data_IF_065155800218
#
_entry.id   IF_065155800218
#
_cell.length_a   1.000
_cell.length_b   1.000
_cell.length_c   1.000
_cell.angle_alpha   90.00
_cell.angle_beta   90.00
_cell.angle_gamma   90.00
#
_symmetry.space_group_name_H-M   'P 1'
#
loop_
_entity.id
_entity.type
_entity.pdbx_description
1 polymer ?
#
# COMPACT_ATOMS: atom_id res chain seq x y z
N UNK A 1 22.84 -11.35 72.31
CA UNK A 1 23.72 -12.35 72.58
C UNK A 1 25.03 -12.14 71.89
N UNK A 2 25.82 -11.83 72.77
CA UNK A 2 27.39 -11.10 72.80
C UNK A 2 28.46 -12.62 72.36
N UNK A 3 29.59 -12.05 71.30
CA UNK A 3 30.64 -13.42 71.43
C UNK A 3 31.08 -13.29 69.83
N UNK A 4 32.06 -13.30 69.37
CA UNK A 4 33.58 -13.32 69.62
C UNK A 4 33.99 -13.08 68.23
N UNK A 5 35.29 -11.84 68.73
CA UNK A 5 36.89 -11.29 67.70
C UNK A 5 37.22 -12.82 68.34
N UNK A 6 38.02 -12.82 66.87
CA UNK A 6 39.50 -13.10 67.00
C UNK A 6 39.89 -13.77 65.77
N UNK A 7 40.83 -12.82 64.79
CA UNK A 7 42.11 -12.72 64.92
C UNK A 7 43.24 -13.67 65.25
N UNK A 8 44.37 -13.10 64.06
CA UNK A 8 45.12 -14.17 64.28
C UNK A 8 45.80 -15.45 63.00
N UNK A 9 46.86 -15.79 62.55
CA UNK A 9 48.10 -15.10 62.29
C UNK A 9 48.46 -15.87 60.83
N UNK A 10 48.98 -15.26 60.21
CA UNK A 10 50.43 -15.52 59.26
C UNK A 10 51.33 -16.82 59.63
N UNK A 11 51.54 -16.98 58.59
CA UNK A 11 52.92 -17.80 57.39
C UNK A 11 53.25 -17.97 56.16
N UNK A 12 54.02 -17.29 55.75
CA UNK A 12 54.59 -17.89 54.69
C UNK A 12 55.10 -19.22 54.96
N UNK A 13 55.79 -19.69 53.61
CA UNK A 13 56.84 -19.12 52.42
C UNK A 13 56.52 -20.14 50.86
N UNK A 14 57.57 -18.97 50.23
CA UNK A 14 58.19 -19.60 48.86
C UNK A 14 57.90 -20.97 48.30
N UNK A 15 57.72 -20.86 47.02
CA UNK A 15 58.17 -21.45 46.51
C UNK A 15 57.66 -22.34 44.83
N UNK A 16 57.70 -22.02 43.32
CA UNK A 16 57.86 -22.90 42.32
C UNK A 16 56.93 -24.17 41.83
N UNK A 17 56.01 -24.61 41.06
CA UNK A 17 56.94 -24.44 39.89
C UNK A 17 55.49 -24.52 38.82
N UNK A 18 55.69 -24.01 37.45
CA UNK A 18 55.07 -24.31 36.08
C UNK A 18 54.72 -25.63 36.17
N UNK A 19 53.14 -25.81 34.86
CA UNK A 19 52.31 -26.16 34.54
C UNK A 19 51.07 -26.00 33.39
N UNK A 20 50.65 -25.52 32.29
CA UNK A 20 49.64 -25.23 31.86
C UNK A 20 48.79 -26.24 31.19
N UNK A 21 48.00 -26.71 32.20
CA UNK A 21 47.06 -27.42 31.65
C UNK A 21 45.53 -26.73 32.32
N UNK A 22 44.78 -25.83 31.91
CA UNK A 22 43.48 -25.38 32.36
C UNK A 22 42.58 -26.56 31.61
N UNK A 23 42.01 -27.09 32.39
CA UNK A 23 41.03 -27.67 32.16
C UNK A 23 40.14 -27.32 33.29
N UNK A 24 39.16 -26.21 32.19
CA UNK A 24 37.74 -25.92 33.32
C UNK A 24 36.74 -25.49 32.07
N UNK A 25 35.75 -26.75 32.05
CA UNK A 25 34.67 -26.96 32.61
C UNK A 25 33.41 -26.08 31.99
N UNK A 26 32.73 -26.89 31.02
CA UNK A 26 31.62 -26.87 30.54
C UNK A 26 30.67 -25.31 31.11
N UNK A 27 30.21 -24.56 30.13
CA UNK A 27 29.31 -23.58 30.45
C UNK A 27 28.04 -23.47 29.38
N UNK A 28 26.82 -24.09 29.38
CA UNK A 28 25.70 -23.89 28.64
C UNK A 28 25.84 -23.71 26.85
N UNK A 29 25.22 -24.85 26.31
CA UNK A 29 24.38 -24.80 25.23
C UNK A 29 23.45 -23.19 24.85
N UNK A 30 23.92 -22.79 24.25
CA UNK A 30 23.12 -21.03 24.16
C UNK A 30 22.48 -21.61 22.67
N UNK A 31 21.71 -22.74 22.70
CA UNK A 31 20.44 -22.75 21.69
C UNK A 31 20.06 -20.96 21.09
N UNK A 32 20.56 -20.31 20.02
CA UNK A 32 19.95 -19.44 19.75
C UNK A 32 18.58 -19.77 18.84
N UNK A 33 17.64 -19.91 19.67
CA UNK A 33 16.47 -19.91 18.98
C UNK A 33 16.25 -18.20 18.35
N UNK A 34 16.37 -18.51 16.86
CA UNK A 34 15.84 -17.82 16.02
C UNK A 34 14.25 -17.82 16.37
N UNK A 35 13.87 -17.05 17.42
CA UNK A 35 12.19 -17.03 17.33
C UNK A 35 12.27 -16.63 15.77
N UNK A 36 11.50 -16.60 14.59
CA UNK A 36 11.07 -15.99 13.54
C UNK A 36 9.91 -15.58 14.14
N UNK A 37 9.80 -14.01 14.86
CA UNK A 37 8.80 -13.63 14.88
C UNK A 37 7.03 -13.34 13.76
N UNK A 38 6.86 -14.97 14.28
CA UNK A 38 5.76 -14.88 13.42
C UNK A 38 4.37 -13.52 13.67
N UNK A 39 4.72 -12.89 12.79
CA UNK A 39 3.92 -11.91 12.83
C UNK A 39 4.42 -10.56 12.50
N UNK A 40 4.51 -10.62 10.81
CA UNK A 40 4.31 -10.12 9.68
C UNK A 40 3.68 -11.02 8.85
N UNK A 41 2.06 -11.68 8.75
CA UNK A 41 1.67 -12.03 7.13
C UNK A 41 1.30 -11.11 6.75
N UNK A 42 1.94 -11.32 5.45
CA UNK A 42 0.72 -11.37 3.80
C UNK A 42 0.96 -9.60 3.45
N UNK A 43 2.10 -9.08 3.02
CA UNK A 43 1.49 -8.32 1.89
C UNK A 43 2.42 -8.52 0.54
N UNK A 44 3.54 -9.10 0.60
CA UNK A 44 4.63 -9.26 -0.01
C UNK A 44 4.52 -9.19 -1.49
N UNK A 45 3.27 -10.19 -1.96
CA UNK A 45 2.58 -9.88 -3.67
C UNK A 45 2.29 -8.30 -3.79
N UNK A 46 1.64 -7.72 -3.17
CA UNK A 46 1.42 -6.46 -3.34
C UNK A 46 2.37 -5.15 -3.47
N UNK A 47 3.29 -5.58 -3.01
CA UNK A 47 4.69 -4.17 -2.60
C UNK A 47 5.60 -4.61 -3.47
N UNK A 48 5.62 -6.23 -4.92
CA UNK A 48 6.98 -6.43 -5.41
C UNK A 48 6.73 -5.87 -6.47
N UNK A 49 7.03 -4.49 -6.92
CA UNK A 49 6.76 -3.76 -8.40
C UNK A 49 8.32 -3.06 -8.44
N UNK A 50 9.34 -4.06 -8.57
CA UNK A 50 10.72 -3.17 -8.27
C UNK A 50 10.27 -2.79 -9.72
N UNK A 51 10.49 -1.23 -9.88
CA UNK A 51 11.05 -0.37 -11.34
C UNK A 51 9.62 0.14 -11.81
N UNK A 52 8.88 0.22 -11.12
CA UNK A 52 7.58 0.77 -11.87
C UNK A 52 7.59 2.44 -11.93
N UNK A 53 7.52 3.02 -13.50
CA UNK A 53 7.09 4.38 -12.69
C UNK A 53 5.36 4.83 -12.97
N UNK A 54 5.51 5.98 -12.45
CA UNK A 54 3.74 6.77 -12.46
C UNK A 54 3.78 7.14 -13.91
N UNK A 55 2.86 7.23 -14.55
CA UNK A 55 2.39 8.00 -15.52
C UNK A 55 1.52 8.61 -15.63
N UNK A 56 0.90 9.24 -14.82
CA UNK A 56 -0.66 9.69 -14.66
C UNK A 56 -0.95 10.14 -13.22
N UNK A 57 -2.46 10.04 -13.22
CA UNK A 57 -2.99 10.29 -11.97
C UNK A 57 -4.36 9.81 -11.77
N UNK A 58 -4.98 9.65 -10.98
CA UNK A 58 -6.48 9.50 -10.56
C UNK A 58 -7.10 9.79 -9.80
N UNK A 59 -8.16 10.60 -10.20
CA UNK A 59 -9.78 11.11 -9.29
C UNK A 59 -10.39 10.68 -9.12
N UNK A 60 -11.66 10.42 -8.11
CA UNK A 60 -12.78 10.21 -8.21
C UNK A 60 -13.72 11.13 -7.95
N UNK A 61 -15.02 11.57 -8.49
CA UNK A 61 -16.14 12.31 -8.59
C UNK A 61 -17.53 11.76 -7.91
N UNK A 62 -18.44 12.21 -7.24
CA UNK A 62 -19.25 11.49 -6.68
C UNK A 62 -20.59 12.68 -7.52
N UNK A 63 -21.82 12.23 -8.50
CA UNK A 63 -22.39 13.27 -9.37
C UNK A 63 -23.56 13.25 -8.36
N UNK A 64 -24.58 14.07 -8.64
CA UNK A 64 -25.94 14.53 -8.11
C UNK A 64 -26.87 13.14 -8.15
N UNK A 65 -26.37 12.21 -9.13
CA UNK A 65 -27.05 11.34 -9.02
C UNK A 65 -26.85 9.99 -7.97
N UNK A 66 -25.79 10.49 -7.60
CA UNK A 66 -25.24 9.43 -6.62
C UNK A 66 -24.00 8.24 -7.38
N UNK A 67 -24.08 8.92 -9.09
CA UNK A 67 -22.95 7.71 -9.70
C UNK A 67 -21.50 8.10 -9.92
N UNK A 68 -20.39 7.03 -9.28
CA UNK A 68 -18.99 7.35 -9.12
C UNK A 68 -18.47 7.27 -10.73
N UNK A 69 -17.65 8.82 -10.46
CA UNK A 69 -17.36 8.85 -11.78
C UNK A 69 -15.71 8.90 -11.77
N UNK A 70 -14.60 7.74 -12.42
CA UNK A 70 -13.27 7.71 -12.48
C UNK A 70 -12.62 8.40 -13.03
N UNK A 71 -11.86 9.34 -12.86
CA UNK A 71 -10.96 10.29 -13.81
C UNK A 71 -9.34 10.11 -13.45
N UNK A 72 -9.11 9.67 -14.65
CA UNK A 72 -7.55 9.29 -14.85
C UNK A 72 -7.05 10.65 -16.24
N UNK A 73 -5.75 10.90 -15.47
CA UNK A 73 -4.74 11.07 -16.67
C UNK A 73 -3.63 9.99 -17.08
N UNK A 74 -3.64 9.28 -17.95
CA UNK A 74 -2.83 8.73 -18.59
C UNK A 74 -1.79 9.41 -19.81
N UNK A 75 -0.39 9.31 -19.41
CA UNK A 75 0.37 10.67 -19.90
C UNK A 75 0.86 10.04 -21.42
N UNK A 76 1.84 8.77 -21.26
CA UNK A 76 2.68 8.12 -22.51
C UNK A 76 2.05 6.86 -22.11
N UNK A 77 1.19 6.67 -21.79
CA UNK A 77 0.79 5.10 -21.44
C UNK A 77 -0.85 4.99 -21.36
N UNK A 78 -1.39 4.40 -22.14
CA UNK A 78 -3.02 4.27 -22.62
C UNK A 78 -4.06 3.00 -21.52
N UNK A 79 -4.74 3.39 -20.55
CA UNK A 79 -5.47 2.29 -20.16
C UNK A 79 -6.50 1.90 -20.63
N UNK A 80 -6.64 0.80 -20.52
CA UNK A 80 -8.00 -0.50 -21.02
C UNK A 80 -9.29 -0.72 -20.24
N UNK A 81 -8.96 -0.49 -18.99
CA UNK A 81 -9.64 -0.97 -18.06
C UNK A 81 -9.64 -0.55 -16.37
N UNK A 82 -10.74 -0.48 -15.68
CA UNK A 82 -10.37 -0.07 -14.40
C UNK A 82 -10.89 -0.79 -13.72
N UNK A 83 -10.07 -1.81 -12.83
CA UNK A 83 -10.55 -2.48 -11.70
C UNK A 83 -10.98 -1.78 -10.59
N UNK A 84 -11.99 -2.57 -9.70
CA UNK A 84 -12.55 -2.13 -8.34
C UNK A 84 -12.08 -3.43 -7.73
N UNK A 85 -11.85 -3.16 -6.45
CA UNK A 85 -11.71 -4.06 -5.76
C UNK A 85 -12.01 -3.79 -4.04
N UNK A 86 -12.90 -4.60 -3.34
CA UNK A 86 -12.91 -4.36 -2.15
C UNK A 86 -12.61 -5.52 -1.13
N UNK A 87 -12.65 -5.77 0.24
CA UNK A 87 -12.13 -6.59 0.76
C UNK A 87 -12.93 -7.47 1.08
N UNK A 88 -12.58 -9.07 1.10
CA UNK A 88 -13.38 -10.41 1.24
C UNK A 88 -13.13 -10.92 2.39
N UNK A 89 -14.11 -11.61 3.34
CA UNK A 89 -14.32 -12.59 4.57
C UNK A 89 -12.76 -13.38 4.19
N UNK A 90 -12.14 -13.61 2.83
CA UNK A 90 -11.02 -14.37 3.13
C UNK A 90 -9.98 -13.75 2.88
N UNK A 91 -8.81 -13.69 3.85
CA UNK A 91 -7.75 -12.68 3.75
C UNK A 91 -7.07 -12.99 2.49
N UNK A 92 -6.28 -11.67 2.40
CA UNK A 92 -5.39 -11.51 0.70
C UNK A 92 -6.17 -12.16 -0.36
N UNK A 93 -7.29 -12.16 -0.58
CA UNK A 93 -8.60 -12.43 -1.51
C UNK A 93 -9.43 -11.59 -1.99
N UNK A 94 -9.02 -10.02 -2.46
CA UNK A 94 -10.02 -9.24 -2.50
C UNK A 94 -10.97 -9.53 -3.57
N UNK A 95 -12.58 -9.12 -3.50
CA UNK A 95 -12.93 -9.17 -4.33
C UNK A 95 -12.95 -8.38 -5.13
N UNK A 96 -13.18 -8.84 -6.82
CA UNK A 96 -12.71 -7.72 -7.72
C UNK A 96 -13.56 -7.79 -9.14
N UNK A 97 -14.01 -6.29 -9.42
CA UNK A 97 -14.42 -6.33 -11.00
C UNK A 97 -14.06 -5.69 -11.53
N UNK A 98 -14.29 -5.71 -12.50
CA UNK A 98 -13.61 -5.00 -14.23
C UNK A 98 -14.33 -4.45 -14.72
N UNK A 99 -14.12 -2.99 -14.92
CA UNK A 99 -15.57 -2.48 -16.30
C UNK A 99 -14.42 -1.85 -17.36
N UNK A 100 -14.59 -2.41 -18.62
CA UNK A 100 -13.63 -1.99 -19.47
C UNK A 100 -13.92 -0.43 -20.12
N UNK A 101 -12.82 0.40 -20.32
CA UNK A 101 -13.19 0.95 -21.54
C UNK A 101 -13.61 0.59 -23.19
N UNK A 102 -14.08 1.44 -23.80
CA UNK A 102 -14.47 1.03 -25.27
C UNK A 102 -13.42 0.68 -26.02
N UNK A 103 -12.82 1.36 -25.35
CA UNK A 103 -10.92 1.48 -26.24
C UNK A 103 -9.76 1.38 -24.86
N UNK A 104 -8.87 1.07 -25.46
CA UNK A 104 -7.53 1.77 -24.65
C UNK A 104 -7.23 2.83 -24.96
N UNK A 105 -7.07 4.00 -24.06
CA UNK A 105 -6.98 5.51 -24.00
C UNK A 105 -6.32 5.87 -22.94
N UNK A 106 -5.27 7.12 -23.68
CA UNK A 106 -4.66 8.05 -23.08
C UNK A 106 -5.07 9.68 -23.23
N UNK A 107 -4.53 10.33 -22.64
CA UNK A 107 -4.66 12.00 -22.22
C UNK A 107 -5.36 11.77 -21.02
N UNK A 108 -6.68 12.49 -20.93
CA UNK A 108 -7.47 12.46 -19.67
C UNK A 108 -9.31 11.62 -19.75
N UNK A 109 -9.01 10.83 -19.04
CA UNK A 109 -10.00 10.10 -19.53
C UNK A 109 -10.99 9.83 -17.85
N UNK A 110 -12.40 10.29 -18.53
CA UNK A 110 -13.42 10.18 -17.47
C UNK A 110 -14.28 8.81 -17.64
N UNK A 111 -14.49 7.60 -16.99
CA UNK A 111 -15.34 6.67 -17.12
C UNK A 111 -16.29 6.68 -15.42
N UNK A 112 -17.72 7.20 -15.83
CA UNK A 112 -18.84 6.94 -15.11
C UNK A 112 -18.69 4.90 -14.56
N UNK A 113 -18.98 4.74 -13.43
CA UNK A 113 -19.16 3.46 -13.49
C UNK A 113 -20.69 2.86 -13.42
N UNK A 114 -20.88 1.90 -14.26
CA UNK A 114 -22.50 1.71 -14.02
C UNK A 114 -23.32 1.36 -12.46
N UNK A 115 -24.20 1.47 -12.52
CA UNK A 115 -25.06 1.43 -10.88
C UNK A 115 -25.18 -0.08 -10.63
N UNK A 116 -25.04 -0.96 -11.22
CA UNK A 116 -25.18 -2.02 -11.08
C UNK A 116 -24.58 -2.60 -12.13
N UNK A 117 -24.20 -4.09 -11.97
CA UNK A 117 -23.67 -4.74 -12.43
C UNK A 117 -24.31 -6.19 -12.68
N UNK A 118 -24.20 -7.38 -13.61
CA UNK A 118 -24.41 -8.65 -14.03
C UNK A 118 -23.19 -9.31 -12.99
N UNK A 119 -21.97 -9.05 -12.41
CA UNK A 119 -20.79 -9.87 -11.97
C UNK A 119 -21.04 -10.16 -11.01
N UNK A 120 -20.49 -11.71 -10.80
CA UNK A 120 -20.08 -12.55 -9.53
C UNK A 120 -18.63 -12.47 -9.29
N UNK A 121 -18.80 -12.16 -7.77
CA UNK A 121 -19.60 -11.22 -6.96
C UNK A 121 -19.62 -9.93 -7.16
N UNK A 122 -20.92 -8.83 -7.13
CA UNK A 122 -21.33 -8.01 -7.32
C UNK A 122 -20.87 -6.37 -6.47
N UNK A 123 -19.29 -6.61 -7.04
CA UNK A 123 -18.82 -5.57 -6.01
C UNK A 123 -18.95 -4.25 -6.11
N UNK A 124 -19.42 -3.66 -7.35
CA UNK A 124 -20.32 -2.38 -7.12
C UNK A 124 -21.18 -2.06 -6.60
N UNK A 125 -22.00 -3.53 -6.42
CA UNK A 125 -23.67 -3.54 -5.36
C UNK A 125 -23.47 -3.33 -4.20
N UNK A 126 -22.16 -3.97 -3.73
CA UNK A 126 -21.62 -4.64 -2.57
C UNK A 126 -21.37 -2.89 -1.98
N UNK A 127 -20.23 -1.82 -3.04
CA UNK A 127 -19.99 -0.74 -2.71
C UNK A 127 -21.39 0.42 -2.62
N UNK A 128 -22.12 0.02 -3.15
CA UNK A 128 -23.26 0.84 -2.97
C UNK A 128 -24.33 1.02 -2.37
N UNK A 129 -24.26 -0.11 -1.52
CA UNK A 129 -25.06 -0.76 -0.58
C UNK A 129 -24.39 -0.85 0.72
N UNK A 130 -23.25 -0.31 0.96
CA UNK A 130 -22.49 -0.47 2.22
C UNK A 130 -21.85 0.70 2.32
N UNK A 131 -21.99 2.03 2.64
CA UNK A 131 -21.39 3.62 2.56
C UNK A 131 -20.17 3.04 3.40
N UNK A 132 -19.90 2.06 4.53
CA UNK A 132 -18.51 2.15 5.25
C UNK A 132 -17.51 1.38 4.35
N UNK A 133 -18.07 0.58 3.20
CA UNK A 133 -17.33 -0.40 2.43
C UNK A 133 -15.98 0.01 1.47
N UNK A 134 -14.71 -0.22 2.09
CA UNK A 134 -13.56 0.36 1.83
C UNK A 134 -13.44 -0.37 -0.18
N UNK A 135 -13.24 0.96 -0.45
CA UNK A 135 -12.43 0.25 -2.36
C UNK A 135 -11.70 0.55 -2.74
N UNK A 136 -11.12 0.01 -3.44
CA UNK A 136 -9.76 0.65 -3.89
C UNK A 136 -9.99 0.62 -5.47
N UNK A 137 -9.60 1.73 -6.29
CA UNK A 137 -9.93 2.07 -7.93
C UNK A 137 -8.65 1.81 -8.42
N UNK A 138 -8.06 0.72 -9.56
CA UNK A 138 -7.53 0.15 -10.07
C UNK A 138 -7.19 0.83 -11.11
N UNK A 139 -6.71 1.65 -12.09
CA UNK A 139 -6.46 1.74 -13.19
C UNK A 139 -5.89 0.74 -14.23
N UNK A 140 -6.08 -0.09 -14.82
CA UNK A 140 -5.51 -1.24 -15.57
C UNK A 140 -5.24 -0.93 -17.16
N UNK A 141 -3.42 -0.36 -17.01
CA UNK A 141 -2.70 -0.27 -18.24
C UNK A 141 -2.74 -1.17 -19.45
N UNK A 142 -2.87 -0.94 -20.82
CA UNK A 142 -3.13 -1.59 -22.05
C UNK A 142 -1.38 -1.75 -22.04
N UNK A 143 -0.95 -2.95 -21.86
CA UNK A 143 0.21 -3.46 -22.53
C UNK A 143 0.33 -3.82 -24.05
N UNK A 144 0.71 -3.04 -24.90
CA UNK A 144 1.01 -3.06 -26.19
C UNK A 144 2.43 -4.15 -26.27
N UNK A 145 3.65 -3.75 -25.24
CA UNK A 145 4.60 -4.59 -25.34
C UNK A 145 4.52 -5.35 -23.69
N UNK A 146 5.28 -6.45 -23.43
CA UNK A 146 5.06 -7.26 -22.58
C UNK A 146 6.11 -6.91 -21.19
N UNK A 147 6.79 -6.07 -21.37
CA UNK A 147 8.03 -4.93 -20.46
C UNK A 147 7.52 -4.04 -19.98
N UNK A 148 5.89 -3.37 -20.81
CA UNK A 148 5.30 -2.03 -20.16
C UNK A 148 5.52 -2.02 -18.70
N UNK A 149 5.96 -1.03 -17.49
CA UNK A 149 6.25 -1.13 -16.32
C UNK A 149 5.49 -0.01 -15.48
N UNK A 150 4.99 0.79 -16.89
CA UNK A 150 4.16 2.26 -16.06
C UNK A 150 2.88 2.20 -15.75
N UNK A 151 2.68 3.10 -15.02
CA UNK A 151 1.33 2.44 -14.44
C UNK A 151 0.35 3.73 -14.51
N UNK A 152 -0.60 3.94 -14.11
CA UNK A 152 -1.69 5.13 -13.65
C UNK A 152 -1.83 5.07 -12.44
N UNK A 153 -1.59 6.18 -11.19
CA UNK A 153 -1.90 5.43 -10.06
C UNK A 153 -3.25 5.12 -9.01
N UNK A 154 -3.24 4.20 -8.83
CA UNK A 154 -4.65 3.61 -8.24
C UNK A 154 -5.04 4.23 -6.75
N UNK A 155 -6.30 4.51 -6.63
CA UNK A 155 -6.77 5.26 -5.49
C UNK A 155 -7.08 4.33 -4.18
N UNK A 156 -7.10 4.16 -3.20
CA UNK A 156 -6.79 3.46 -2.27
C UNK A 156 -7.87 3.61 -0.74
N UNK A 157 -8.86 2.79 -0.47
CA UNK A 157 -9.53 2.82 1.04
C UNK A 157 -10.41 3.98 0.39
N UNK A 158 -11.06 3.89 -0.48
CA UNK A 158 -12.32 5.30 -0.39
C UNK A 158 -13.44 4.03 0.09
N UNK A 159 -14.39 5.33 0.57
CA UNK A 159 -15.81 4.76 0.86
C UNK A 159 -16.93 5.59 0.51
N UNK A 160 -18.11 5.37 0.58
CA UNK A 160 -19.22 6.53 0.42
C UNK A 160 -19.37 7.00 0.47
N UNK A 161 -19.67 6.83 2.26
CA UNK A 161 -19.83 7.72 3.18
C UNK A 161 -18.34 9.11 3.26
N UNK A 162 -17.26 8.77 2.30
CA UNK A 162 -16.56 9.56 2.47
C UNK A 162 -16.07 10.48 1.23
N UNK A 163 -16.45 10.03 0.07
CA UNK A 163 -16.84 11.16 -1.29
C UNK A 163 -18.21 11.62 -0.56
N UNK A 164 -19.56 11.49 0.06
CA UNK A 164 -20.24 12.17 -0.02
C UNK A 164 -20.55 13.01 0.95
N UNK A 165 -18.60 13.76 1.65
CA UNK A 165 -18.71 14.75 2.48
C UNK A 165 -18.22 15.83 1.55
N UNK A 166 -17.66 15.72 0.22
CA UNK A 166 -17.17 16.66 -0.39
C UNK A 166 -18.44 16.66 -1.06
N UNK A 167 -18.32 18.29 -1.80
CA UNK A 167 -19.47 18.69 -2.96
C UNK A 167 -19.64 18.02 -3.94
N UNK A 168 -21.07 17.54 -4.05
CA UNK A 168 -21.12 16.82 -6.40
C UNK A 168 -20.63 17.46 -6.70
N UNK A 169 -20.01 16.89 -7.86
CA UNK A 169 -19.06 17.18 -9.47
C UNK A 169 -17.56 17.37 -8.17
N UNK A 170 -17.23 17.54 -7.44
CA UNK A 170 -15.89 17.74 -7.13
C UNK A 170 -14.57 16.59 -7.19
N UNK A 171 -13.63 16.76 -7.27
CA UNK A 171 -12.94 15.81 -7.84
C UNK A 171 -11.79 15.18 -6.54
N UNK A 172 -12.03 14.36 -6.17
CA UNK A 172 -11.16 13.71 -5.22
C UNK A 172 -10.05 13.08 -5.80
N UNK A 173 -8.72 13.83 -5.47
CA UNK A 173 -7.43 13.06 -5.92
C UNK A 173 -6.86 12.67 -4.61
N UNK A 174 -6.47 11.87 -5.12
CA UNK A 174 -5.35 10.80 -3.89
C UNK A 174 -3.42 10.75 -4.29
N UNK A 175 -2.84 11.96 -3.72
CA UNK A 175 -1.64 12.18 -4.05
C UNK A 175 -0.92 10.74 -4.04
N UNK A 176 -0.35 10.14 -5.01
CA UNK A 176 0.84 8.78 -4.80
C UNK A 176 2.04 9.18 -3.99
N UNK A 177 1.95 8.26 -3.20
CA UNK A 177 3.38 7.76 -2.31
C UNK A 177 3.59 6.56 -2.50
N UNK A 178 5.09 6.65 -3.11
CA UNK A 178 5.61 5.21 -3.68
C UNK A 178 5.88 4.50 -2.28
N UNK A 179 5.95 3.10 -2.74
CA UNK A 179 5.84 2.55 -1.78
C UNK A 179 7.45 2.38 -0.88
N UNK A 180 8.43 2.74 -1.11
CA UNK A 180 9.69 3.00 -0.60
C UNK A 180 9.40 3.97 0.53
N UNK A 181 8.40 5.41 0.16
CA UNK A 181 8.09 6.36 1.20
C UNK A 181 7.20 6.00 1.82
N UNK A 182 6.06 4.76 1.97
CA UNK A 182 5.09 4.49 2.74
C UNK A 182 5.67 4.03 3.85
N UNK A 183 5.70 4.47 5.09
CA UNK A 183 5.80 4.33 6.42
C UNK A 183 5.49 2.70 7.01
N UNK A 184 3.75 2.77 6.16
CA UNK A 184 3.25 1.77 6.85
C UNK A 184 1.94 1.29 5.89
N UNK A 185 1.95 0.05 5.71
CA UNK A 185 0.54 -0.47 4.89
C UNK A 185 -0.37 0.35 5.22
N UNK A 186 -1.15 1.20 4.83
CA UNK A 186 -2.56 2.03 5.69
C UNK A 186 -1.99 2.69 5.75
N UNK A 187 -1.08 3.76 5.53
CA UNK A 187 -1.19 5.09 5.82
C UNK A 187 -1.73 5.86 4.71
N UNK A 188 -2.46 6.62 6.03
CA UNK A 188 -3.50 7.74 5.69
C UNK A 188 -3.23 8.31 4.31
N UNK A 189 -3.41 8.12 3.22
CA UNK A 189 -3.21 9.00 1.79
C UNK A 189 -4.28 9.86 1.82
N UNK A 190 -3.25 10.97 1.77
CA UNK A 190 -3.77 12.86 1.27
C UNK A 190 -4.87 12.72 0.75
N UNK A 191 -5.93 12.48 0.58
CA UNK A 191 -6.90 12.85 -0.57
C UNK A 191 -7.41 14.30 -0.61
N UNK A 192 -7.18 15.10 -1.34
CA UNK A 192 -7.78 16.44 -1.51
C UNK A 192 -8.63 16.87 -2.41
N UNK A 193 -9.49 17.98 -2.38
CA UNK A 193 -10.21 18.11 -3.67
C UNK A 193 -9.95 19.01 -4.32
N UNK A 194 -10.21 19.19 -5.52
CA UNK A 194 -9.33 20.01 -6.36
C UNK A 194 -10.13 20.28 -7.67
N UNK A 195 -10.20 20.98 -8.60
CA UNK A 195 -10.77 21.26 -9.99
C UNK A 195 -10.39 20.85 -10.77
N UNK A 196 -11.29 20.09 -11.80
CA UNK A 196 -11.43 19.54 -13.28
C UNK A 196 -9.81 20.10 -13.73
N UNK A 197 -9.65 21.70 -13.97
CA UNK A 197 -8.58 22.39 -14.76
C UNK A 197 -7.41 21.77 -13.78
N UNK A 198 -7.81 21.97 -12.48
CA UNK A 198 -6.22 21.52 -11.73
C UNK A 198 -6.13 20.31 -11.74
N UNK A 199 -6.71 19.59 -11.55
CA UNK A 199 -6.67 17.89 -12.05
C UNK A 199 -5.61 18.00 -13.68
N UNK A 200 -6.51 18.28 -14.58
CA UNK A 200 -5.67 18.30 -15.81
C UNK A 200 -4.79 19.00 -15.96
N UNK A 201 -4.17 20.07 -15.80
CA UNK A 201 -3.31 21.25 -16.11
C UNK A 201 -2.26 21.32 -15.01
N UNK A 202 -2.89 21.13 -13.47
CA UNK A 202 -1.91 21.33 -12.23
C UNK A 202 -0.80 20.22 -12.19
N UNK A 203 0.71 21.14 -11.43
CA UNK A 203 1.72 20.09 -11.14
C UNK A 203 1.01 19.04 -10.97
N UNK A 204 1.80 17.43 -11.10
CA UNK A 204 1.61 16.33 -10.48
C UNK A 204 3.00 15.32 -10.66
N UNK A 205 3.29 15.12 -9.39
CA UNK A 205 4.33 14.04 -9.06
C UNK A 205 4.67 13.36 -10.05
N UNK A 206 3.68 12.51 -10.41
CA UNK A 206 3.26 11.08 -11.09
C UNK A 206 3.38 10.99 -12.46
N UNK A 207 3.37 12.45 -13.51
CA UNK A 207 3.23 12.64 -14.63
C UNK A 207 4.50 12.67 -14.82
N UNK A 208 5.21 12.15 -16.14
CA UNK A 208 6.40 12.81 -16.91
C UNK A 208 6.14 13.99 -17.38
N UNK A 209 7.56 14.61 -17.64
CA UNK A 209 7.06 15.84 -18.03
C UNK A 209 6.47 16.26 -19.45
N UNK A 210 6.49 15.61 -20.10
CA UNK A 210 5.82 15.93 -21.76
C UNK A 210 4.60 15.67 -21.41
N UNK A 211 3.63 15.32 -20.32
CA UNK A 211 2.43 14.93 -20.22
C UNK A 211 1.32 15.41 -21.24
N UNK A 212 0.97 15.37 -22.21
CA UNK A 212 -0.41 15.87 -22.63
C UNK A 212 -1.48 15.69 -22.30
N UNK A 213 -2.11 16.42 -22.11
CA UNK A 213 -3.64 16.28 -21.40
C UNK A 213 -4.51 17.16 -22.01
N UNK A 214 -4.80 16.88 -23.41
CA UNK A 214 -6.37 16.70 -24.37
C UNK A 214 -7.34 16.08 -23.68
#
# INVERSE_FOLDING_TARGET
MRLRTFNNEVNMPFGATISPRRKIAAVALAIMTVIPVSGCGYFSGWIEKAETSPSGNTAVSLDDSGAITVHMVACDIQVESIEINIESDTPGKPLTERIDLDEPAGGYIAKTLPRSTSHEPPVLDIIMNDPQQQFWIAPITYKVDSDEKRFVPWIYGLTMSELEKYPRGSLIDQKYVPPSEARTPGEVRVKEEVSLDQFKHGESSTRPENCHVD
#
